data_IF_256206205382
#
_entry.id   IF_256206205382
#
_cell.length_a   1.000
_cell.length_b   1.000
_cell.length_c   1.000
_cell.angle_alpha   90.00
_cell.angle_beta   90.00
_cell.angle_gamma   90.00
#
_symmetry.space_group_name_H-M   'P 1'
#
loop_
_entity.id
_entity.type
_entity.pdbx_description
1 polymer ?
#
# COMPACT_ATOMS: atom_id res chain seq x y z
N UNK A 1 -0.34 -10.17 -65.36
CA UNK A 1 -1.14 -10.49 -63.76
C UNK A 1 -0.25 -9.99 -63.14
N UNK A 2 -1.08 -9.19 -62.26
CA UNK A 2 -0.07 -8.49 -60.94
C UNK A 2 -0.32 -9.11 -60.07
N UNK A 3 0.46 -9.69 -59.03
CA UNK A 3 0.16 -9.95 -57.64
C UNK A 3 0.06 -9.09 -56.68
N UNK A 4 -0.61 -8.88 -56.23
CA UNK A 4 -0.69 -7.91 -55.20
C UNK A 4 -0.46 -8.72 -53.67
N UNK A 5 0.67 -8.99 -53.27
CA UNK A 5 0.60 -8.89 -52.03
C UNK A 5 0.36 -7.93 -50.77
N UNK A 6 -0.58 -9.03 -50.25
CA UNK A 6 -1.42 -8.08 -49.17
C UNK A 6 -0.62 -8.33 -47.76
N UNK A 7 -0.03 -6.98 -47.30
CA UNK A 7 0.60 -7.11 -46.14
C UNK A 7 -0.28 -7.13 -45.22
N UNK A 8 -0.43 -8.25 -44.16
CA UNK A 8 -1.33 -8.00 -43.15
C UNK A 8 -0.33 -7.69 -41.98
N UNK A 9 -0.40 -6.45 -41.32
CA UNK A 9 0.01 -5.51 -40.02
C UNK A 9 -0.69 -6.46 -38.98
N UNK A 10 -0.13 -7.37 -38.00
CA UNK A 10 -0.78 -7.70 -37.03
C UNK A 10 -0.43 -6.88 -36.18
N UNK A 11 -1.15 -6.08 -35.80
CA UNK A 11 -1.25 -5.33 -34.77
C UNK A 11 -1.18 -5.97 -33.38
N UNK A 12 -0.28 -6.12 -32.86
CA UNK A 12 0.18 -6.90 -31.20
C UNK A 12 -0.58 -5.69 -30.22
N UNK A 13 -1.40 -5.95 -30.09
CA UNK A 13 -2.10 -4.91 -28.69
C UNK A 13 -1.57 -5.67 -27.46
N UNK A 14 -0.74 -5.12 -26.98
CA UNK A 14 -0.14 -5.18 -25.61
C UNK A 14 -1.19 -5.16 -24.67
N UNK A 15 -1.84 -5.85 -24.38
CA UNK A 15 -2.75 -5.77 -23.05
C UNK A 15 -1.85 -5.45 -22.07
N UNK A 16 -1.88 -4.18 -21.46
CA UNK A 16 -1.59 -3.60 -20.19
C UNK A 16 -1.95 -4.20 -19.11
N UNK A 17 -2.30 -5.07 -18.36
CA UNK A 17 -2.47 -6.31 -17.42
C UNK A 17 -2.40 -4.85 -16.58
N UNK A 18 -3.75 -5.16 -16.10
CA UNK A 18 -4.39 -3.72 -14.97
C UNK A 18 -4.15 -4.77 -13.86
N UNK A 19 -2.78 -4.13 -13.27
CA UNK A 19 -1.97 -4.98 -12.57
C UNK A 19 -1.74 -3.44 -10.67
N UNK A 20 -2.13 -4.34 -9.97
CA UNK A 20 -2.06 -3.40 -8.92
C UNK A 20 -0.24 -3.06 -8.18
N UNK A 21 0.37 -1.74 -8.37
CA UNK A 21 1.34 -1.65 -8.44
C UNK A 21 2.01 -1.78 -6.70
N UNK A 22 2.75 -2.04 -6.51
CA UNK A 22 3.58 -1.96 -5.34
C UNK A 22 3.41 -0.40 -4.24
N UNK A 23 2.53 -0.65 -3.33
CA UNK A 23 3.07 0.92 -2.60
C UNK A 23 3.49 0.08 -1.05
N UNK A 24 4.84 1.32 -0.96
CA UNK A 24 6.22 1.38 -0.36
C UNK A 24 5.67 2.17 1.20
N UNK A 25 4.56 2.84 1.33
CA UNK A 25 4.08 3.52 2.03
C UNK A 25 4.59 5.32 1.75
N UNK A 26 4.89 6.06 0.70
CA UNK A 26 5.94 6.67 0.37
C UNK A 26 4.83 7.67 -0.44
N UNK A 27 3.25 7.41 -0.74
CA UNK A 27 2.41 8.49 -1.73
C UNK A 27 1.35 8.64 -0.80
N UNK A 28 0.23 8.89 -0.79
CA UNK A 28 -1.08 8.96 -0.35
C UNK A 28 -1.90 7.98 -1.27
N UNK A 29 -1.77 7.76 -2.66
CA UNK A 29 -2.68 6.69 -2.89
C UNK A 29 -2.06 5.45 -3.66
N UNK A 30 -2.70 4.29 -3.46
CA UNK A 30 -1.84 3.26 -4.37
C UNK A 30 -2.18 3.54 -6.01
N UNK A 31 -1.47 3.02 -6.95
CA UNK A 31 -1.54 2.98 -7.96
C UNK A 31 -2.68 1.36 -8.33
N UNK A 32 -4.03 1.25 -8.29
CA UNK A 32 -4.59 0.61 -8.53
C UNK A 32 -4.74 -0.34 -9.92
N UNK A 33 -3.99 0.51 -10.83
CA UNK A 33 -4.29 -0.50 -12.32
C UNK A 33 -5.87 -0.01 -12.61
N UNK A 34 -6.60 0.06 -11.62
CA UNK A 34 -8.40 -0.20 -11.69
C UNK A 34 -9.26 1.10 -12.12
N UNK A 35 -8.24 2.64 -11.74
CA UNK A 35 -8.76 3.79 -11.98
C UNK A 35 -9.60 3.64 -13.35
N UNK A 36 -10.80 4.67 -13.15
CA UNK A 36 -11.74 4.96 -14.24
C UNK A 36 -11.63 5.92 -14.96
N UNK A 37 -10.44 7.22 -14.61
CA UNK A 37 -10.02 8.07 -15.41
C UNK A 37 -10.58 9.69 -14.52
N UNK A 38 -10.93 8.98 -13.26
CA UNK A 38 -11.51 10.19 -12.21
C UNK A 38 -9.99 10.49 -11.80
N UNK A 39 -9.18 9.70 -11.80
CA UNK A 39 -8.06 9.69 -10.68
C UNK A 39 -8.06 9.85 -9.38
N UNK A 40 -9.38 9.30 -8.62
CA UNK A 40 -9.50 9.18 -7.27
C UNK A 40 -9.72 7.63 -7.01
N UNK A 41 -8.88 6.59 -7.04
CA UNK A 41 -8.74 5.18 -6.94
C UNK A 41 -7.21 5.30 -6.42
N UNK A 42 -7.41 4.38 -4.98
CA UNK A 42 -6.07 4.23 -4.16
C UNK A 42 -5.97 5.05 -2.91
N UNK A 43 -6.77 5.99 -2.74
CA UNK A 43 -6.58 7.37 -1.89
C UNK A 43 -6.84 6.53 -0.34
N UNK A 44 -6.33 6.72 0.49
CA UNK A 44 -6.77 6.19 2.12
C UNK A 44 -7.51 6.53 2.29
N UNK A 45 -8.28 6.50 3.13
CA UNK A 45 -9.56 6.83 4.40
C UNK A 45 -9.53 5.84 5.57
N UNK A 46 -9.59 6.66 6.36
CA UNK A 46 -10.49 5.72 7.68
C UNK A 46 -11.75 6.28 7.46
N UNK A 47 -12.38 4.46 8.33
CA UNK A 47 -13.81 4.15 8.89
C UNK A 47 -13.47 3.67 10.11
N UNK A 48 -15.07 3.67 10.43
CA UNK A 48 -15.47 3.27 11.84
C UNK A 48 -16.63 2.53 12.50
N UNK A 49 -17.05 3.06 13.73
CA UNK A 49 -18.59 2.05 13.83
C UNK A 49 -19.66 3.23 14.52
N UNK A 50 -19.32 4.10 13.93
CA UNK A 50 -19.88 5.63 14.38
C UNK A 50 -21.78 5.32 13.82
N UNK A 51 -21.97 5.10 12.97
CA UNK A 51 -22.91 4.93 12.45
C UNK A 51 -23.62 3.32 12.46
N UNK A 52 -23.09 2.60 13.88
CA UNK A 52 -23.89 1.24 14.26
C UNK A 52 -23.71 1.52 15.78
N UNK A 53 -23.62 2.87 16.14
CA UNK A 53 -24.11 3.25 17.98
C UNK A 53 -22.18 2.98 18.50
N UNK A 54 -21.18 2.82 18.04
CA UNK A 54 -19.98 2.54 18.78
C UNK A 54 -19.07 4.36 18.50
N UNK A 55 -18.28 4.53 18.95
CA UNK A 55 -17.72 5.72 19.09
C UNK A 55 -15.88 5.39 19.30
N UNK A 56 -15.42 4.85 18.28
CA UNK A 56 -14.26 4.72 17.82
C UNK A 56 -13.68 5.26 16.64
N UNK A 57 -12.11 6.08 16.75
CA UNK A 57 -12.01 6.53 16.55
C UNK A 57 -10.36 6.36 15.77
N UNK A 58 -9.85 6.98 14.92
CA UNK A 58 -8.55 6.89 14.63
C UNK A 58 -7.70 7.86 15.15
N UNK A 59 -6.49 8.11 15.60
CA UNK A 59 -5.83 9.18 15.92
C UNK A 59 -4.52 8.74 15.09
N UNK A 60 -4.51 9.95 13.86
CA UNK A 60 -2.93 10.11 13.53
C UNK A 60 -2.09 10.55 13.61
N UNK A 61 -0.40 10.26 13.51
CA UNK A 61 0.23 10.89 14.12
C UNK A 61 0.64 12.34 13.78
N UNK A 62 0.03 13.08 12.92
CA UNK A 62 0.21 14.27 12.95
C UNK A 62 -1.11 14.87 12.63
N UNK A 63 -1.43 15.67 13.70
CA UNK A 63 -2.54 16.82 13.91
C UNK A 63 -2.52 17.99 12.84
N UNK A 64 -2.27 17.56 11.64
CA UNK A 64 -2.39 18.62 10.27
C UNK A 64 -3.65 18.29 10.50
N UNK A 65 -4.37 20.11 10.57
CA UNK A 65 -5.80 19.99 10.25
C UNK A 65 -6.21 19.25 9.09
N UNK A 66 -6.13 17.84 9.42
CA UNK A 66 -7.30 17.47 8.22
C UNK A 66 -8.26 17.83 7.53
N UNK A 67 -8.29 18.30 6.49
CA UNK A 67 -9.81 19.23 6.22
C UNK A 67 -10.84 18.30 7.01
N UNK A 68 -11.46 19.60 7.79
CA UNK A 68 -12.12 19.41 9.02
C UNK A 68 -13.86 18.63 7.96
N UNK A 69 -13.86 17.38 8.51
CA UNK A 69 -14.75 16.83 7.85
C UNK A 69 -14.82 15.51 7.01
N UNK A 70 -13.56 15.61 6.52
CA UNK A 70 -12.81 14.40 5.33
C UNK A 70 -12.79 12.84 6.17
N UNK A 71 -12.83 12.06 5.74
CA UNK A 71 -12.26 10.38 6.40
C UNK A 71 -10.74 10.39 5.60
N UNK A 72 -10.33 11.18 4.96
CA UNK A 72 -9.09 10.73 4.05
C UNK A 72 -7.72 11.40 4.81
N UNK A 73 -6.86 9.97 4.59
CA UNK A 73 -5.96 10.01 5.54
C UNK A 73 -4.57 11.28 4.61
N UNK A 74 -4.34 12.47 4.60
CA UNK A 74 -3.25 13.10 3.99
C UNK A 74 -1.94 12.91 3.93
N UNK A 75 -1.25 12.90 2.87
CA UNK A 75 0.13 12.72 2.20
C UNK A 75 1.01 12.74 3.51
N UNK A 76 1.08 13.77 4.44
CA UNK A 76 2.13 14.22 5.30
C UNK A 76 1.79 13.36 6.75
N UNK A 77 0.44 12.88 6.62
CA UNK A 77 0.93 11.11 7.67
C UNK A 77 0.91 10.50 7.56
N UNK A 78 0.73 10.08 6.03
CA UNK A 78 1.57 8.64 5.60
C UNK A 78 3.33 9.05 5.41
N UNK A 79 3.83 10.18 5.11
CA UNK A 79 4.95 10.29 4.84
C UNK A 79 6.02 10.34 6.41
N UNK A 80 4.74 10.86 7.48
CA UNK A 80 5.45 10.87 9.09
C UNK A 80 5.53 9.59 9.12
N UNK A 81 5.28 8.19 8.81
CA UNK A 81 5.46 7.20 9.08
C UNK A 81 5.87 5.92 8.22
N UNK A 82 5.89 6.97 7.14
CA UNK A 82 6.19 5.83 5.77
C UNK A 82 5.47 4.37 6.07
N UNK A 83 3.72 4.93 5.90
CA UNK A 83 2.98 3.89 5.66
C UNK A 83 1.74 4.80 6.52
N UNK A 84 0.71 4.09 6.11
CA UNK A 84 -0.83 4.04 6.77
C UNK A 84 -0.38 3.85 8.71
N UNK A 85 -0.57 4.57 9.94
CA UNK A 85 -0.52 4.85 10.70
C UNK A 85 -0.86 5.47 11.79
N UNK A 86 -1.34 5.05 12.33
CA UNK A 86 -2.28 5.19 13.74
C UNK A 86 -2.31 4.97 15.19
N UNK A 87 -3.26 5.21 15.91
CA UNK A 87 -3.86 4.80 17.48
C UNK A 87 -5.20 4.63 16.97
N UNK A 88 -5.77 3.40 16.87
CA UNK A 88 -7.01 2.84 16.78
C UNK A 88 -7.69 2.56 18.38
N UNK A 89 -8.53 3.87 18.72
CA UNK A 89 -9.22 3.95 19.82
C UNK A 89 -10.12 3.54 20.01
N UNK A 90 -10.27 1.94 20.58
CA UNK A 90 -11.82 1.12 20.33
C UNK A 90 -12.92 1.68 21.36
N UNK A 91 -13.92 2.18 21.08
CA UNK A 91 -15.23 2.65 22.34
C UNK A 91 -16.16 1.92 21.96
N UNK A 92 -16.56 1.39 22.63
CA UNK A 92 -17.40 0.09 22.29
C UNK A 92 -19.29 0.74 21.89
N UNK A 93 -19.41 2.28 22.71
CA UNK A 93 -20.67 3.02 22.78
C UNK A 93 -21.84 1.65 22.78
N UNK A 94 -23.06 1.87 22.60
CA UNK A 94 -24.08 0.96 22.48
C UNK A 94 -23.99 -0.36 21.39
N UNK A 95 -22.45 -0.53 20.98
CA UNK A 95 -22.80 -1.74 19.92
C UNK A 95 -22.88 -2.65 21.05
N UNK A 96 -23.48 -4.00 20.49
CA UNK A 96 -23.34 -5.31 21.18
C UNK A 96 -22.43 -6.88 20.84
N UNK A 97 -21.66 -5.79 20.01
CA UNK A 97 -20.49 -6.96 19.27
C UNK A 97 -18.74 -6.12 19.75
N UNK A 98 -17.37 -6.14 19.81
CA UNK A 98 -16.47 -5.52 19.48
C UNK A 98 -16.56 -4.46 19.37
N UNK A 99 -16.04 -3.02 19.58
CA UNK A 99 -15.62 -1.55 18.51
C UNK A 99 -15.11 -1.86 17.16
N UNK A 100 -14.72 -1.37 16.46
CA UNK A 100 -13.97 -1.52 15.39
C UNK A 100 -13.65 0.27 14.51
N UNK A 101 -12.52 0.41 13.98
CA UNK A 101 -11.92 1.21 13.33
C UNK A 101 -11.52 0.63 12.01
N UNK A 102 -11.40 1.07 10.48
CA UNK A 102 -10.15 0.61 9.93
C UNK A 102 -9.98 1.82 8.91
N UNK A 103 -8.82 1.00 8.20
CA UNK A 103 -8.26 2.15 6.77
C UNK A 103 -8.54 1.33 5.91
N UNK A 104 -8.84 2.16 4.84
CA UNK A 104 -9.32 1.80 3.15
C UNK A 104 -8.69 1.92 2.38
N UNK A 105 -8.58 1.76 1.38
CA UNK A 105 -8.76 1.88 -0.09
C UNK A 105 -9.53 1.87 -1.38
N UNK A 106 -10.06 3.01 -2.27
CA UNK A 106 -10.83 2.54 -2.75
C UNK A 106 -10.15 1.77 -4.51
N UNK A 107 -10.64 0.79 -4.86
CA UNK A 107 -10.02 0.37 -5.86
C UNK A 107 -9.85 1.11 -7.60
N UNK A 108 -11.23 1.30 -7.73
CA UNK A 108 -11.80 2.17 -8.90
C UNK A 108 -11.35 3.62 -8.40
N UNK A 109 -12.02 4.07 -7.52
CA UNK A 109 -12.65 5.62 -7.24
C UNK A 109 -14.10 5.88 -7.06
N UNK A 110 -14.27 7.04 -7.12
CA UNK A 110 -15.33 7.58 -7.31
C UNK A 110 -16.36 7.06 -8.70
N UNK A 111 -17.62 6.91 -8.58
CA UNK A 111 -18.78 6.28 -9.52
C UNK A 111 -18.85 7.46 -10.83
N UNK A 112 -18.64 8.57 -10.45
CA UNK A 112 -18.68 9.43 -11.28
C UNK A 112 -18.06 10.75 -10.76
N UNK A 113 -18.16 12.15 -11.64
CA UNK A 113 -17.16 13.51 -10.96
C UNK A 113 -18.64 14.03 -10.27
N UNK A 114 -19.83 13.48 -10.03
CA UNK A 114 -20.79 13.91 -9.42
C UNK A 114 -21.43 13.15 -8.31
N UNK A 115 -21.12 11.95 -8.53
CA UNK A 115 -21.47 10.80 -7.16
C UNK A 115 -20.36 10.01 -6.70
N UNK A 116 -19.90 10.47 -5.16
CA UNK A 116 -18.73 10.44 -4.79
C UNK A 116 -18.90 8.82 -4.36
N UNK A 117 -19.98 7.82 -4.78
CA UNK A 117 -19.71 6.72 -4.05
C UNK A 117 -18.81 5.70 -4.65
N UNK A 118 -18.81 4.69 -3.66
CA UNK A 118 -16.78 3.95 -4.54
C UNK A 118 -17.45 2.86 -5.79
N UNK A 119 -17.27 3.37 -7.19
CA UNK A 119 -17.30 2.00 -7.77
C UNK A 119 -16.49 1.44 -7.67
N UNK A 120 -17.07 -0.27 -8.38
CA UNK A 120 -16.91 -1.64 -8.39
C UNK A 120 -16.19 -1.50 -9.34
N UNK A 121 -15.07 -2.56 -9.07
CA UNK A 121 -13.86 -2.92 -10.44
C UNK A 121 -13.69 -4.64 -10.47
N UNK A 122 -12.93 -4.79 -11.06
CA UNK A 122 -12.63 -6.74 -11.32
C UNK A 122 -11.09 -6.14 -10.75
N UNK A 123 -10.54 -6.91 -9.86
CA UNK A 123 -9.38 -7.24 -9.29
C UNK A 123 -9.31 -8.09 -9.04
N UNK A 124 -9.70 -9.62 -9.53
CA UNK A 124 -9.03 -10.92 -9.92
C UNK A 124 -7.72 -11.21 -10.85
N UNK A 125 -7.39 -10.35 -11.60
CA UNK A 125 -6.11 -10.45 -11.70
C UNK A 125 -5.13 -10.23 -11.01
N UNK A 126 -5.01 -9.66 -9.78
CA UNK A 126 -4.04 -8.81 -8.70
C UNK A 126 -3.64 -10.73 -8.04
N UNK A 127 -4.62 -11.76 -7.90
CA UNK A 127 -4.16 -13.09 -7.35
C UNK A 127 -4.69 -12.81 -6.23
N UNK A 128 -4.68 -11.81 -5.63
CA UNK A 128 -5.08 -11.89 -4.04
C UNK A 128 -3.96 -10.05 -3.60
N UNK A 129 -3.85 -10.24 -2.29
CA UNK A 129 -3.41 -9.01 -1.72
C UNK A 129 -2.29 -9.85 -0.62
N UNK A 130 -0.71 -8.66 -0.80
CA UNK A 130 0.21 -8.63 -0.14
C UNK A 130 0.23 -7.70 1.10
N UNK A 131 0.31 -7.82 2.26
CA UNK A 131 0.83 -6.41 2.57
C UNK A 131 1.55 -7.02 4.23
N UNK A 132 2.56 -5.91 4.60
CA UNK A 132 3.51 -5.68 5.40
C UNK A 132 3.07 -4.85 6.46
N UNK A 133 2.68 -5.17 7.48
CA UNK A 133 2.28 -4.45 8.49
C UNK A 133 2.48 -4.31 10.17
N UNK A 134 2.26 -3.77 11.10
CA UNK A 134 2.36 -4.11 12.89
C UNK A 134 1.17 -3.70 13.20
N UNK A 135 0.73 -4.06 13.99
CA UNK A 135 -0.40 -4.37 14.68
C UNK A 135 -0.53 -4.77 16.72
N UNK A 136 -0.82 -3.73 17.17
CA UNK A 136 -0.67 -4.34 18.79
C UNK A 136 -2.39 -5.05 18.58
N UNK A 137 -3.13 -5.33 17.55
CA UNK A 137 -4.54 -6.30 18.06
C UNK A 137 -4.31 -7.17 16.81
N UNK A 138 -4.82 -8.18 16.53
CA UNK A 138 -5.05 -9.21 16.28
C UNK A 138 -6.07 -8.31 14.37
N UNK A 139 -5.83 -7.94 13.61
CA UNK A 139 -6.33 -7.47 12.36
C UNK A 139 -7.04 -8.00 11.40
N UNK A 140 -7.72 -7.64 10.82
CA UNK A 140 -8.50 -8.46 9.52
C UNK A 140 -8.13 -7.44 7.86
N UNK A 141 -7.99 -8.23 6.57
CA UNK A 141 -8.02 -7.97 5.61
C UNK A 141 -9.65 -7.85 5.39
N UNK A 142 -10.52 -7.00 4.87
CA UNK A 142 -11.99 -7.17 4.48
C UNK A 142 -12.01 -6.92 2.37
N UNK A 143 -12.73 -7.10 2.22
CA UNK A 143 -13.61 -6.69 1.14
C UNK A 143 -14.95 -6.11 0.61
N UNK A 144 -14.96 -4.86 0.47
CA UNK A 144 -15.82 -4.35 0.56
C UNK A 144 -16.50 -4.21 -0.96
N UNK A 145 -17.39 -4.08 -0.88
CA UNK A 145 -18.53 -3.75 -2.17
C UNK A 145 -19.10 -2.45 -2.15
N UNK A 146 -20.02 -2.52 -3.44
CA UNK A 146 -21.07 -1.30 -3.39
C UNK A 146 -22.04 -1.68 -2.07
N UNK A 147 -23.04 -0.27 -1.75
CA UNK A 147 -23.40 0.20 -0.63
C UNK A 147 -24.36 -1.35 -0.80
N UNK A 148 -25.34 -1.54 -1.74
CA UNK A 148 -26.25 -2.05 -1.91
C UNK A 148 -25.72 -4.20 -1.96
N UNK A 149 -24.93 -4.25 -1.77
CA UNK A 149 -24.34 -5.58 -1.63
C UNK A 149 -23.85 -5.43 -0.20
N UNK A 150 -23.71 -4.52 0.52
CA UNK A 150 -23.01 -4.63 1.80
C UNK A 150 -24.54 -4.89 2.57
N UNK A 151 -25.42 -3.87 2.00
CA UNK A 151 -26.58 -4.00 2.98
C UNK A 151 -27.30 -5.42 2.70
N UNK A 152 -26.64 -5.83 1.52
CA UNK A 152 -27.90 -7.38 1.08
C UNK A 152 -27.32 -8.04 1.99
N UNK A 153 -26.23 -8.29 2.33
CA UNK A 153 -25.41 -9.31 3.24
C UNK A 153 -25.21 -9.07 4.77
N UNK A 154 -25.11 -7.75 5.24
CA UNK A 154 -25.65 -7.20 6.43
C UNK A 154 -24.32 -6.66 6.84
N UNK A 155 -23.67 -6.41 5.92
CA UNK A 155 -21.66 -6.24 6.19
C UNK A 155 -20.84 -7.85 6.47
N UNK A 156 -21.52 -8.47 5.89
CA UNK A 156 -20.92 -10.14 5.90
C UNK A 156 -19.76 -10.53 4.84
N UNK A 157 -19.25 -9.35 5.13
CA UNK A 157 -17.70 -9.21 3.88
C UNK A 157 -16.82 -10.11 4.02
N UNK A 158 -16.79 -11.21 2.99
CA UNK A 158 -15.13 -11.56 3.11
C UNK A 158 -13.79 -11.10 4.10
N UNK A 159 -13.24 -11.82 4.27
CA UNK A 159 -12.06 -11.30 5.14
C UNK A 159 -11.18 -12.42 5.48
N UNK A 160 -10.08 -11.65 5.17
CA UNK A 160 -8.83 -12.82 6.03
C UNK A 160 -8.51 -12.37 7.20
N UNK A 161 -8.26 -13.54 8.13
CA UNK A 161 -7.41 -12.69 9.72
C UNK A 161 -6.35 -12.53 9.61
N UNK A 162 -5.02 -11.52 9.99
CA UNK A 162 -4.40 -11.17 10.14
C UNK A 162 -3.99 -11.00 11.77
N UNK A 163 -2.56 -12.03 11.87
CA UNK A 163 -2.09 -12.26 13.45
C UNK A 163 -1.78 -10.58 14.00
N UNK A 164 -2.18 -10.52 15.35
CA UNK A 164 -1.35 -9.25 15.83
C UNK A 164 0.29 -9.39 15.60
N UNK A 165 1.34 -8.86 15.70
CA UNK A 165 2.30 -8.42 15.42
C UNK A 165 2.86 -7.15 15.75
N UNK A 166 3.86 -7.01 16.79
CA UNK A 166 4.08 -5.70 16.94
C UNK A 166 5.50 -5.68 16.26
N UNK A 167 6.20 -6.29 15.73
CA UNK A 167 6.56 -6.39 14.29
C UNK A 167 6.84 -6.59 12.96
N UNK A 168 6.83 -5.83 12.19
CA UNK A 168 6.96 -5.76 10.30
C UNK A 168 6.91 -7.33 10.41
N UNK A 169 5.79 -7.51 10.00
CA UNK A 169 5.03 -9.21 9.49
C UNK A 169 4.50 -8.99 8.18
N UNK A 170 5.26 -9.86 7.06
CA UNK A 170 4.49 -10.07 5.50
C UNK A 170 3.43 -11.01 5.40
N UNK A 171 2.39 -11.27 5.34
CA UNK A 171 1.25 -11.60 4.95
C UNK A 171 0.75 -11.77 3.23
N UNK A 172 0.70 -12.79 3.17
CA UNK A 172 0.63 -13.13 1.67
C UNK A 172 -1.01 -13.95 1.39
N UNK A 173 -2.00 -13.40 0.87
CA UNK A 173 -3.38 -13.79 0.95
C UNK A 173 -3.91 -14.04 -0.44
N UNK A 174 -4.13 -15.24 -0.70
CA UNK A 174 -4.96 -15.35 -2.22
C UNK A 174 -6.09 -15.12 -1.63
N UNK A 175 -7.39 -14.29 -2.98
CA UNK A 175 -8.59 -14.69 -3.13
C UNK A 175 -9.04 -15.41 -2.00
N UNK A 176 -8.64 -16.88 -2.51
CA UNK A 176 -9.31 -18.31 -1.97
C UNK A 176 -9.37 -17.95 -0.22
N UNK A 177 -8.74 -17.26 0.10
CA UNK A 177 -8.17 -17.04 2.12
C UNK A 177 -9.42 -15.93 2.29
N UNK A 178 -10.00 -14.90 1.70
CA UNK A 178 -10.99 -14.15 1.90
C UNK A 178 -11.96 -15.03 2.33
N UNK A 179 -13.18 -15.17 3.33
CA UNK A 179 -14.33 -15.64 3.80
C UNK A 179 -15.21 -14.70 3.83
N UNK A 180 -16.54 -15.18 4.14
CA UNK A 180 -17.64 -14.25 4.70
C UNK A 180 -17.26 -15.15 6.35
N UNK A 181 -17.72 -14.21 6.98
CA UNK A 181 -17.38 -14.30 8.56
C UNK A 181 -18.48 -15.58 9.31
N UNK A 182 -18.21 -16.54 9.63
CA UNK A 182 -19.25 -17.96 10.45
C UNK A 182 -20.25 -17.66 10.74
N UNK A 183 -20.80 -16.77 11.79
CA UNK A 183 -21.77 -15.80 12.32
C UNK A 183 -23.45 -15.66 10.77
N UNK A 184 -22.53 -15.15 9.74
CA UNK A 184 -22.89 -15.25 8.63
C UNK A 184 -24.27 -16.24 8.69
N UNK A 185 -25.36 -16.33 8.55
CA UNK A 185 -26.35 -17.69 7.72
C UNK A 185 -27.15 -17.07 6.68
N UNK A 186 -27.03 -15.68 6.38
CA UNK A 186 -28.09 -15.80 5.02
C UNK A 186 -27.40 -16.04 3.87
N UNK A 187 -28.45 -16.07 2.71
CA UNK A 187 -28.38 -16.81 1.52
C UNK A 187 -26.93 -16.53 -0.07
N UNK A 188 -27.16 -15.36 0.14
CA UNK A 188 -25.89 -14.95 -0.56
C UNK A 188 -24.95 -14.86 0.25
N UNK A 189 -23.74 -16.29 -0.47
CA UNK A 189 -22.96 -16.41 -0.33
C UNK A 189 -21.88 -15.84 -1.31
N UNK A 190 -21.10 -15.30 -0.78
CA UNK A 190 -19.84 -14.75 -1.57
C UNK A 190 -18.44 -15.29 -1.76
N UNK A 191 -17.83 -16.00 -2.15
CA UNK A 191 -16.11 -16.25 -1.78
C UNK A 191 -15.32 -15.23 -2.25
N UNK A 192 -14.11 -15.35 -1.63
CA UNK A 192 -12.90 -13.72 -1.66
C UNK A 192 -12.75 -13.67 -3.48
N UNK A 193 -12.56 -14.99 -4.09
CA UNK A 193 -12.78 -15.25 -5.83
C UNK A 193 -13.57 -14.41 -6.65
N UNK A 194 -15.22 -14.41 -5.69
CA UNK A 194 -16.25 -14.25 -6.69
C UNK A 194 -16.39 -12.42 -6.14
N UNK A 195 -15.59 -12.19 -4.86
CA UNK A 195 -15.77 -10.84 -4.11
C UNK A 195 -14.30 -10.08 -5.06
N UNK A 196 -13.21 -10.58 -5.78
CA UNK A 196 -12.61 -9.47 -6.54
C UNK A 196 -12.89 -9.34 -7.75
N UNK A 197 -13.98 -10.33 -8.39
CA UNK A 197 -14.32 -10.03 -9.38
C UNK A 197 -15.55 -8.05 -9.51
N UNK A 198 -16.00 -7.88 -8.31
CA UNK A 198 -16.78 -6.88 -8.26
C UNK A 198 -16.38 -5.94 -6.59
N UNK A 199 -14.97 -5.90 -6.19
CA UNK A 199 -14.43 -4.81 -5.64
C UNK A 199 -14.66 -3.67 -5.75
N UNK A 200 -15.11 -3.14 -4.68
CA UNK A 200 -15.08 -1.54 -4.15
C UNK A 200 -13.52 -1.28 -3.42
N UNK A 201 -13.72 -1.69 -2.43
CA UNK A 201 -12.65 -1.48 -1.61
C UNK A 201 -11.61 -2.32 -0.90
N UNK A 202 -10.52 -2.33 -0.82
CA UNK A 202 -9.49 -3.24 0.48
C UNK A 202 -9.34 -2.49 1.69
N UNK A 203 -10.03 -2.82 2.89
CA UNK A 203 -9.74 -2.53 3.99
C UNK A 203 -9.06 -3.58 4.79
N UNK A 204 -8.15 -2.50 5.73
CA UNK A 204 -7.80 -3.08 7.00
C UNK A 204 -8.36 -2.63 8.45
N UNK A 205 -8.94 -3.53 9.24
CA UNK A 205 -10.02 -3.47 10.20
C UNK A 205 -9.44 -3.94 11.49
N UNK A 206 -8.91 -3.11 12.43
CA UNK A 206 -9.24 -3.53 13.72
C UNK A 206 -10.49 -3.54 14.62
N UNK A 207 -10.93 -4.37 15.16
CA UNK A 207 -11.95 -5.12 15.47
C UNK A 207 -11.34 -6.30 16.90
N UNK A 208 -11.52 -5.48 17.98
CA UNK A 208 -10.87 -5.73 19.38
C UNK A 208 -12.02 -5.56 20.73
N UNK A 209 -11.92 -5.66 21.80
CA UNK A 209 -12.32 -5.35 23.31
C UNK A 209 -12.11 -3.67 23.00
N UNK A 210 -12.66 -2.77 23.87
CA UNK A 210 -11.74 -1.47 24.11
C UNK A 210 -10.48 -1.06 24.71
N UNK A 211 -10.07 0.08 24.00
CA UNK A 211 -8.47 0.11 24.00
C UNK A 211 -7.86 1.02 23.13
N UNK A 212 -6.70 0.99 23.24
CA UNK A 212 -6.16 1.69 22.16
C UNK A 212 -5.08 1.18 21.96
N UNK A 213 -4.87 0.51 20.37
CA UNK A 213 -4.10 -0.19 19.95
C UNK A 213 -3.28 0.63 18.43
N UNK A 214 -1.95 0.63 18.66
CA UNK A 214 -1.02 1.02 17.54
C UNK A 214 -1.08 0.13 16.26
N UNK A 215 -1.11 0.50 15.49
CA UNK A 215 -1.00 0.14 13.69
C UNK A 215 -0.26 0.56 12.67
N UNK A 216 0.32 0.33 12.06
CA UNK A 216 0.99 0.61 10.71
C UNK A 216 1.03 -0.21 9.76
N UNK A 217 0.43 0.00 8.40
CA UNK A 217 0.83 -0.72 7.29
C UNK A 217 1.66 0.37 6.35
N UNK A 218 2.67 -0.71 6.03
CA UNK A 218 4.05 -0.69 5.75
C UNK A 218 4.54 -0.71 3.67
N UNK A 219 3.56 -1.77 3.63
CA UNK A 219 3.43 -2.14 1.83
C UNK A 219 2.59 -2.87 1.74
N UNK A 220 1.32 -3.30 0.53
CA UNK A 220 0.44 -3.08 0.13
C UNK A 220 1.04 -3.86 -1.51
N UNK A 221 0.76 -5.07 -1.91
CA UNK A 221 1.24 -5.60 -3.48
C UNK A 221 -0.12 -6.51 -4.10
N UNK A 222 -0.24 -6.99 -4.68
CA UNK A 222 -0.62 -8.01 -5.70
C UNK A 222 0.15 -9.22 -5.00
N UNK A 223 -1.05 -10.13 -5.36
CA UNK A 223 -0.75 -11.59 -4.83
C UNK A 223 0.74 -12.23 -5.25
N UNK A 224 0.96 -11.37 -6.71
CA UNK A 224 1.67 -12.41 -7.63
C UNK A 224 3.01 -11.82 -7.35
N UNK A 225 3.09 -10.45 -7.51
CA UNK A 225 4.42 -9.63 -7.25
C UNK A 225 5.01 -10.11 -5.63
N UNK A 226 4.45 -11.00 -4.59
CA UNK A 226 4.57 -11.26 -3.68
C UNK A 226 5.55 -12.66 -3.62
N UNK A 227 5.44 -13.24 -4.18
CA UNK A 227 5.83 -14.64 -4.37
C UNK A 227 7.05 -14.71 -4.70
N UNK A 228 8.09 -14.13 -5.34
CA UNK A 228 8.80 -13.90 -6.12
C UNK A 228 9.86 -13.34 -4.98
N UNK A 229 10.72 -14.32 -4.06
CA UNK A 229 12.09 -14.05 -3.18
C UNK A 229 12.18 -12.73 -3.41
N UNK A 230 11.95 -11.64 -2.17
CA UNK A 230 12.13 -10.35 -2.18
C UNK A 230 13.67 -10.43 -2.07
N UNK A 231 14.39 -9.88 -2.89
CA UNK A 231 15.93 -9.39 -2.25
C UNK A 231 14.88 -7.97 -1.53
N UNK A 232 15.28 -8.28 0.29
CA UNK A 232 15.05 -7.55 1.29
C UNK A 232 15.47 -6.07 0.97
N UNK A 233 14.70 -5.32 0.00
CA UNK A 233 15.18 -3.58 -0.27
C UNK A 233 14.73 -3.49 1.44
N UNK A 234 15.27 -3.82 3.03
CA UNK A 234 14.85 -2.31 3.75
C UNK A 234 15.23 -1.15 3.44
N UNK A 235 13.45 -0.73 3.25
CA UNK A 235 13.84 0.36 3.35
C UNK A 235 13.57 0.91 4.81
N UNK A 236 14.61 1.37 4.89
CA UNK A 236 14.88 2.02 6.25
C UNK A 236 13.94 3.66 6.40
N UNK A 237 13.04 3.77 7.14
CA UNK A 237 12.51 5.12 7.74
C UNK A 237 12.78 6.86 6.64
N UNK A 238 11.42 6.99 6.21
CA UNK A 238 11.54 7.86 5.33
C UNK A 238 12.34 9.26 5.72
N UNK A 239 12.76 9.62 6.65
CA UNK A 239 14.13 10.40 6.99
C UNK A 239 15.25 10.43 6.35
N UNK A 240 15.51 9.08 5.82
CA UNK A 240 16.57 8.82 4.52
C UNK A 240 16.47 8.70 3.49
N UNK A 241 17.01 9.70 2.79
CA UNK A 241 16.63 9.21 1.40
C UNK A 241 17.97 9.65 0.73
N UNK A 242 18.55 8.87 -0.84
CA UNK A 242 19.19 9.54 -1.87
C UNK A 242 18.54 10.28 -2.63
N UNK A 243 19.53 11.84 -2.43
CA UNK A 243 18.59 12.71 -3.86
C UNK A 243 19.32 12.56 -4.87
N UNK A 244 18.85 11.88 -6.13
CA UNK A 244 20.00 12.71 -7.33
C UNK A 244 19.57 14.11 -7.83
N UNK A 245 20.18 15.16 -7.54
CA UNK A 245 20.62 16.27 -8.09
C UNK A 245 21.80 16.52 -8.70
N UNK A 246 21.53 16.11 -10.10
CA UNK A 246 22.61 16.23 -10.85
C UNK A 246 23.44 14.48 -10.77
N UNK A 247 24.85 14.75 -10.88
CA UNK A 247 25.99 14.31 -10.53
C UNK A 247 26.51 13.79 -9.26
N UNK A 248 26.12 14.74 -8.12
CA UNK A 248 25.84 14.60 -6.90
C UNK A 248 24.91 13.51 -6.42
N UNK A 249 25.12 12.85 -5.47
CA UNK A 249 24.03 11.82 -4.65
C UNK A 249 24.40 12.60 -3.51
N UNK A 250 22.90 13.49 -3.01
CA UNK A 250 22.36 13.54 -1.99
C UNK A 250 22.10 12.81 -0.68
N UNK A 251 22.20 12.94 0.52
CA UNK A 251 22.02 11.79 1.91
C UNK A 251 21.04 12.48 2.69
N UNK A 252 20.05 12.74 2.57
CA UNK A 252 19.26 13.43 3.89
C UNK A 252 19.17 12.39 4.67
N UNK A 253 19.25 12.78 6.09
CA UNK A 253 18.91 12.43 7.25
C UNK A 253 19.73 10.97 7.97
N UNK A 254 21.09 10.73 6.84
CA UNK A 254 22.24 10.47 7.04
C UNK A 254 23.41 10.90 8.34
N UNK A 255 23.63 10.74 9.43
CA UNK A 255 24.53 11.39 10.34
C UNK A 255 25.96 10.89 10.06
N UNK A 256 26.00 9.44 10.09
CA UNK A 256 27.38 8.70 10.23
C UNK A 256 27.23 7.55 9.22
N UNK A 257 27.75 7.19 7.71
CA UNK A 257 27.48 6.04 7.48
C UNK A 257 28.91 5.87 5.90
N UNK A 258 28.79 4.34 5.49
CA UNK A 258 29.52 4.47 4.08
C UNK A 258 28.81 4.57 3.12
N UNK A 259 29.14 4.52 1.99
CA UNK A 259 28.26 4.69 0.64
C UNK A 259 29.28 3.76 -0.74
N UNK A 260 28.73 2.86 -0.84
CA UNK A 260 29.43 2.02 -2.06
C UNK A 260 28.73 2.24 -3.05
N UNK A 261 28.96 2.45 -4.30
CA UNK A 261 28.29 2.14 -5.20
C UNK A 261 28.72 1.37 -6.16
N UNK A 262 28.04 0.46 -7.27
CA UNK A 262 28.26 -1.29 -7.54
C UNK A 262 28.15 -1.08 -8.84
N UNK A 263 28.46 -0.98 -10.15
CA UNK A 263 27.76 -1.17 -11.58
C UNK A 263 27.20 -2.88 -11.70
N UNK A 264 26.61 -3.18 -12.76
CA UNK A 264 26.04 -4.42 -12.84
C UNK A 264 26.31 -5.65 -12.76
N UNK A 265 27.67 -5.50 -12.49
CA UNK A 265 28.83 -6.86 -12.49
C UNK A 265 29.17 -6.92 -10.89
N UNK A 266 28.59 -6.01 -9.73
CA UNK A 266 29.16 -6.39 -8.61
C UNK A 266 30.30 -5.58 -8.31
N UNK A 267 30.76 -4.96 -9.09
CA UNK A 267 32.00 -4.39 -9.12
C UNK A 267 32.03 -2.70 -8.28
N UNK A 268 32.48 -2.22 -7.14
CA UNK A 268 32.39 -1.04 -6.48
C UNK A 268 33.42 -0.16 -7.55
N UNK A 269 32.05 1.18 -7.82
CA UNK A 269 32.59 1.76 -8.87
C UNK A 269 32.96 3.44 -8.36
N UNK A 270 32.42 3.88 -7.48
CA UNK A 270 32.45 4.58 -6.26
C UNK A 270 32.55 4.24 -4.53
N UNK A 271 32.66 5.06 -4.24
CA UNK A 271 33.08 4.61 -2.59
C UNK A 271 33.37 5.99 -1.94
N UNK A 272 32.50 6.45 -0.77
CA UNK A 272 32.43 7.71 0.56
C UNK A 272 31.84 7.61 1.60
N UNK A 273 32.26 8.40 2.54
CA UNK A 273 31.58 8.52 4.14
C UNK A 273 30.88 9.30 3.90
N UNK A 274 29.68 9.55 4.88
CA UNK A 274 28.95 10.43 4.96
C UNK A 274 28.83 11.00 5.99
N UNK A 275 29.10 11.76 6.62
CA UNK A 275 28.83 12.32 7.71
C UNK A 275 28.56 14.06 8.05
N UNK A 276 28.15 14.21 9.30
CA UNK A 276 27.45 15.59 9.38
C UNK A 276 28.31 16.92 8.45
N UNK A 277 29.07 16.55 7.67
CA UNK A 277 29.64 17.89 6.88
C UNK A 277 29.99 17.42 5.76
N UNK A 278 29.83 15.75 5.60
CA UNK A 278 29.81 15.61 4.18
C UNK A 278 28.42 14.27 3.81
N UNK A 279 27.96 15.37 3.24
CA UNK A 279 26.53 15.14 2.94
C UNK A 279 26.43 14.87 1.49
N UNK A 280 27.25 14.87 0.47
CA UNK A 280 26.98 14.02 -0.68
C UNK A 280 28.61 13.27 -1.52
N UNK A 281 27.97 12.42 -2.51
CA UNK A 281 28.83 11.68 -2.71
C UNK A 281 28.64 11.77 -4.65
N UNK A 282 30.40 12.27 -4.98
CA UNK A 282 30.18 12.35 -5.82
C UNK A 282 30.59 11.76 -7.36
N UNK A 283 29.72 11.45 -8.46
CA UNK A 283 29.83 10.68 -9.40
C UNK A 283 29.67 10.91 -10.49
N UNK A 284 30.50 12.56 -10.77
CA UNK A 284 30.99 13.02 -12.07
C UNK A 284 32.11 12.17 -12.94
N UNK A 285 32.44 10.72 -12.79
CA UNK A 285 33.15 10.13 -13.26
C UNK A 285 32.66 8.77 -13.95
N UNK A 286 31.33 8.71 -13.33
CA UNK A 286 30.75 7.64 -14.07
C UNK A 286 30.23 7.81 -14.95
N UNK A 287 30.08 6.72 -16.37
CA UNK A 287 29.41 6.74 -17.35
C UNK A 287 27.47 6.90 -16.67
N UNK A 288 27.01 7.61 -17.76
CA UNK A 288 25.40 6.74 -17.73
C UNK A 288 25.05 5.71 -17.75
N UNK A 289 23.96 5.24 -16.70
CA UNK A 289 23.92 3.75 -16.49
C UNK A 289 23.10 3.58 -15.01
N UNK A 290 22.82 2.46 -14.99
CA UNK A 290 22.06 1.97 -14.07
C UNK A 290 23.35 1.04 -13.08
N UNK A 291 23.09 1.76 -12.05
CA UNK A 291 23.83 1.32 -10.49
C UNK A 291 23.13 1.02 -9.19
N UNK A 292 23.64 -0.01 -8.72
CA UNK A 292 23.15 0.08 -7.02
C UNK A 292 23.93 1.03 -5.80
N UNK A 293 23.89 1.45 -5.19
CA UNK A 293 24.43 2.36 -4.50
C UNK A 293 23.90 1.37 -2.62
N UNK A 294 24.95 1.16 -2.11
CA UNK A 294 24.61 0.51 -0.07
C UNK A 294 25.16 1.64 -0.01
N UNK A 295 24.61 1.52 1.37
CA UNK A 295 24.92 2.89 2.64
C UNK A 295 24.15 2.12 3.55
N UNK A 296 25.95 2.23 4.27
CA UNK A 296 25.92 1.05 5.89
C UNK A 296 26.76 2.13 6.57
N UNK A 297 25.70 1.79 7.76
CA UNK A 297 26.41 2.89 9.06
C UNK A 297 25.85 2.14 10.22
N UNK A 298 25.72 3.04 11.14
CA UNK A 298 25.58 2.42 12.58
C UNK A 298 23.87 2.25 13.16
N UNK A 299 23.73 3.55 11.93
CA UNK A 299 21.81 3.66 12.75
C UNK A 299 21.15 3.42 10.79
N UNK A 300 22.03 3.31 10.09
CA UNK A 300 21.44 3.14 8.34
C UNK A 300 22.53 2.08 7.91
N UNK A 301 21.33 1.19 6.96
CA UNK A 301 21.42 0.24 6.23
C UNK A 301 20.35 -0.49 5.29
N UNK A 302 20.87 0.34 3.51
CA UNK A 302 19.96 0.10 2.74
C UNK A 302 20.61 -0.22 1.41
N UNK A 303 20.12 -0.52 0.11
CA UNK A 303 20.74 -0.63 -0.89
C UNK A 303 19.48 0.23 -1.79
N UNK A 304 19.74 0.81 -2.87
CA UNK A 304 18.48 1.90 -3.81
C UNK A 304 19.82 1.52 -5.11
N UNK A 305 18.59 1.33 -6.37
CA UNK A 305 19.04 1.69 -7.80
C UNK A 305 19.22 2.99 -7.70
N UNK A 306 19.76 3.41 -8.28
CA UNK A 306 20.10 4.39 -9.35
C UNK A 306 20.05 4.98 -11.00
N UNK A 307 19.69 5.52 -11.60
CA UNK A 307 19.89 5.68 -12.52
C UNK A 307 20.98 7.21 -13.26
N UNK A 308 21.99 7.00 -13.60
CA UNK A 308 22.98 8.52 -14.41
C UNK A 308 22.11 8.69 -15.52
N UNK A 309 22.05 10.06 -15.98
CA UNK A 309 21.51 10.55 -17.39
C UNK A 309 22.91 10.83 -17.81
#
# INVERSE_FOLDING_TARGET
>A
MDKKILFIAALCTVSTTLALDTWYGDTESIKTGLDNGLETSGYWYTYNDNKEGGQSKIILPTQTQAYEGTDYIPSDAILNCGGVCGDAVLTKGSLTYHPFVGVAFNVVGESSATDPTPAVGDASSWGGICITYKSDAAPSLELGFSEDVDKAIGGANPSAALPKSTVSTKKILAWSNFKQPSWYKGETKISGIEAAKQLASVRFKIQAQEGTYNFRIERIDAYNNCTTDDIKTIRESPATRVLLSGRPLEFAGVSTATAEVFNLQGQVVAKGSIDNTTSALNLATLDAGIYMIHVAGKAVNFTQKIILK
#
